data_IF_537560451693
#
_entry.id   IF_537560451693
#
_cell.length_a   1.000
_cell.length_b   1.000
_cell.length_c   1.000
_cell.angle_alpha   90.00
_cell.angle_beta   90.00
_cell.angle_gamma   90.00
#
_symmetry.space_group_name_H-M   'P 1'
#
loop_
_entity.id
_entity.type
_entity.pdbx_description
1 polymer ?
#
# COMPACT_ATOMS: atom_id res chain seq x y z
N UNK A 1 -4.39 -3.15 -1.40
CA UNK A 1 -3.18 -3.10 -0.71
C UNK A 1 -2.70 -2.49 -1.67
N UNK A 2 -1.46 -1.54 -1.38
CA UNK A 2 -0.55 -0.67 -1.92
C UNK A 2 0.98 -0.92 -1.44
N UNK A 3 2.08 -1.19 -2.52
CA UNK A 3 3.39 -0.55 -2.12
C UNK A 3 4.18 0.54 -2.33
N UNK A 4 4.57 1.46 -1.14
CA UNK A 4 5.47 2.18 -1.43
C UNK A 4 7.13 1.65 -2.38
N UNK A 5 7.09 2.32 -3.21
CA UNK A 5 8.75 2.19 -3.80
C UNK A 5 9.78 2.94 -3.70
N UNK A 6 9.75 4.06 -3.11
CA UNK A 6 10.48 5.12 -3.10
C UNK A 6 11.90 4.82 -2.54
N UNK A 7 12.08 3.91 -2.12
CA UNK A 7 13.70 3.04 -1.28
C UNK A 7 14.12 2.06 -2.01
N UNK A 8 13.23 1.75 -3.60
CA UNK A 8 14.10 1.42 -4.18
C UNK A 8 15.17 2.05 -4.77
N UNK A 9 16.63 1.54 -5.06
CA UNK A 9 17.33 2.28 -6.23
C UNK A 9 17.11 2.73 -7.32
N UNK A 10 16.67 3.66 -7.93
CA UNK A 10 17.06 4.13 -9.15
C UNK A 10 17.87 4.13 -9.66
N UNK A 11 18.75 3.55 -10.73
CA UNK A 11 20.15 3.74 -11.26
C UNK A 11 20.48 5.08 -11.58
N UNK A 12 19.75 6.46 -11.71
CA UNK A 12 20.16 7.48 -12.03
C UNK A 12 19.99 8.47 -11.01
N UNK A 13 19.14 8.13 -9.90
CA UNK A 13 18.86 9.08 -8.63
C UNK A 13 19.43 8.94 -7.79
N UNK A 14 19.20 7.58 -7.36
CA UNK A 14 19.32 6.93 -6.43
C UNK A 14 17.89 6.49 -5.40
N UNK A 15 17.57 6.97 -4.41
CA UNK A 15 16.09 6.96 -3.79
C UNK A 15 15.78 7.91 -3.53
N UNK A 16 14.20 7.80 -3.24
CA UNK A 16 13.00 9.40 -3.12
C UNK A 16 12.52 8.94 -1.95
N UNK A 17 12.17 9.99 -1.52
CA UNK A 17 11.11 10.66 -0.19
C UNK A 17 9.44 9.97 -0.72
N UNK A 18 8.96 9.16 0.68
CA UNK A 18 7.94 8.68 0.38
C UNK A 18 6.88 10.36 -0.18
N UNK A 19 5.86 9.32 -1.27
CA UNK A 19 4.67 9.70 -1.59
C UNK A 19 3.63 9.65 -0.91
N UNK A 20 3.00 10.57 -0.74
CA UNK A 20 1.49 11.12 -0.32
C UNK A 20 0.82 9.90 -0.22
N UNK A 21 -0.39 9.32 0.16
CA UNK A 21 -0.90 7.65 0.47
C UNK A 21 -2.15 8.28 -0.74
N UNK A 22 -2.22 7.39 -2.14
CA UNK A 22 -3.18 7.57 -2.79
C UNK A 22 -4.66 7.70 -1.89
N UNK A 23 -4.60 5.90 -1.23
CA UNK A 23 -5.77 5.62 -1.02
C UNK A 23 -6.30 7.15 0.30
N UNK A 24 -5.60 7.92 0.14
CA UNK A 24 -6.40 9.17 1.40
C UNK A 24 -7.17 10.00 0.50
N UNK A 25 -6.80 9.77 -0.92
CA UNK A 25 -7.98 10.66 -1.99
C UNK A 25 -9.23 10.12 -1.76
N UNK A 26 -9.32 8.63 -1.97
CA UNK A 26 -10.74 7.54 -2.13
C UNK A 26 -11.59 7.54 -1.12
N UNK A 27 -12.74 7.55 -1.12
CA UNK A 27 -13.80 6.83 0.07
C UNK A 27 -14.74 6.29 -0.67
N UNK A 28 -15.43 5.69 -0.21
CA UNK A 28 -16.86 5.42 0.03
C UNK A 28 -17.95 6.01 0.99
N UNK A 29 -19.62 6.12 0.63
CA UNK A 29 -20.06 5.76 1.89
C UNK A 29 -21.01 4.90 2.35
N UNK A 30 -20.44 4.85 3.38
CA UNK A 30 -21.34 3.98 4.06
C UNK A 30 -21.71 4.41 5.33
N UNK A 31 -23.43 4.06 5.69
CA UNK A 31 -24.11 4.51 6.54
C UNK A 31 -24.22 6.10 6.86
N UNK A 32 -23.77 7.00 5.33
CA UNK A 32 -23.75 8.23 5.54
C UNK A 32 -21.94 8.82 6.17
N UNK A 33 -21.83 8.08 5.96
CA UNK A 33 -19.94 8.45 6.95
C UNK A 33 -19.53 8.11 5.49
N UNK A 34 -18.01 8.66 5.46
CA UNK A 34 -16.96 8.58 4.32
C UNK A 34 -16.09 7.81 5.45
N UNK A 35 -15.53 6.77 4.49
CA UNK A 35 -14.62 5.28 4.50
C UNK A 35 -13.79 5.58 3.88
N UNK A 36 -12.51 5.89 3.57
CA UNK A 36 -11.63 6.13 3.17
C UNK A 36 -10.78 4.72 2.55
N UNK A 37 -9.84 4.78 1.88
CA UNK A 37 -9.44 3.41 1.16
C UNK A 37 -8.43 3.36 1.67
N UNK A 38 -7.65 4.05 2.55
CA UNK A 38 -6.43 4.27 3.66
C UNK A 38 -7.14 3.04 4.79
N UNK A 39 -8.15 3.23 5.01
CA UNK A 39 -8.71 2.69 6.40
C UNK A 39 -9.22 0.98 5.90
N UNK A 40 -9.41 1.07 4.82
CA UNK A 40 -9.96 -0.30 3.92
C UNK A 40 -8.57 -1.01 3.67
N UNK A 41 -7.51 -0.71 3.03
CA UNK A 41 -6.21 -0.92 2.46
C UNK A 41 -4.98 -0.62 2.89
N UNK A 42 -4.23 -1.92 3.52
CA UNK A 42 -3.14 -1.70 3.76
C UNK A 42 -1.88 -1.14 2.35
N UNK A 43 -0.93 -0.85 3.28
CA UNK A 43 0.30 -0.17 2.68
C UNK A 43 1.49 -1.05 3.08
N UNK A 44 2.49 -1.63 2.03
CA UNK A 44 3.54 -1.58 2.55
C UNK A 44 5.04 -0.91 1.84
N UNK A 45 6.11 -0.92 1.89
CA UNK A 45 6.73 -0.56 1.53
C UNK A 45 7.68 -1.90 1.08
N UNK A 46 8.64 -1.53 0.32
CA UNK A 46 9.14 -2.56 -0.90
C UNK A 46 10.66 -2.88 0.17
N UNK A 47 11.06 -2.17 0.53
CA UNK A 47 12.39 -1.92 1.18
C UNK A 47 12.47 -2.51 2.01
N UNK A 48 11.94 -1.47 3.12
CA UNK A 48 11.89 -1.81 4.62
C UNK A 48 11.19 -3.24 4.61
N UNK A 49 10.23 -3.38 4.19
CA UNK A 49 9.29 -4.47 4.61
C UNK A 49 9.80 -5.81 3.78
N UNK A 50 10.87 -5.95 3.36
CA UNK A 50 11.42 -7.15 2.85
C UNK A 50 10.71 -7.53 1.42
N UNK A 51 10.28 -6.72 0.53
CA UNK A 51 9.41 -7.12 -0.12
C UNK A 51 9.72 -8.10 -1.26
N UNK A 52 11.23 -8.30 -1.76
CA UNK A 52 11.04 -9.75 -2.51
C UNK A 52 10.88 -11.20 -1.93
N UNK A 53 11.06 -11.44 -0.73
CA UNK A 53 10.84 -12.38 0.14
C UNK A 53 8.81 -12.38 0.87
N UNK A 54 8.30 -11.31 0.93
CA UNK A 54 7.26 -11.14 1.35
C UNK A 54 5.96 -10.81 0.69
N UNK A 55 6.36 -10.42 -0.52
CA UNK A 55 5.14 -10.26 -1.82
C UNK A 55 3.84 -10.83 -1.47
N UNK A 56 4.28 -12.12 -1.65
CA UNK A 56 3.37 -13.36 -2.12
C UNK A 56 2.30 -13.08 -0.58
N UNK A 57 2.93 -13.20 0.48
CA UNK A 57 1.95 -13.07 2.31
C UNK A 57 1.26 -11.52 1.88
N UNK A 58 1.76 -10.98 1.24
CA UNK A 58 1.29 -9.34 1.30
C UNK A 58 -0.13 -10.02 0.25
N UNK A 59 -0.01 -10.49 -1.01
CA UNK A 59 -1.26 -10.62 -1.83
C UNK A 59 -2.06 -11.36 -1.32
N UNK A 60 -1.69 -12.59 0.15
CA UNK A 60 -2.68 -13.44 0.34
C UNK A 60 -3.57 -12.22 2.00
N UNK A 61 -2.72 -11.59 2.02
CA UNK A 61 -2.79 -11.15 3.48
C UNK A 61 -4.34 -9.75 2.99
N UNK A 62 -3.91 -9.84 1.56
CA UNK A 62 -5.12 -8.56 1.02
C UNK A 62 -6.13 -9.30 0.52
N UNK A 63 -5.85 -10.65 0.01
CA UNK A 63 -7.41 -11.43 -0.09
C UNK A 63 -8.11 -11.97 0.91
N UNK A 64 -7.08 -12.48 1.72
CA UNK A 64 -8.18 -12.69 2.87
C UNK A 64 -8.87 -11.36 3.84
N UNK A 65 -8.76 -10.05 3.56
CA UNK A 65 -8.97 -9.01 4.12
C UNK A 65 -10.18 -8.54 3.45
N UNK A 66 -10.37 -9.37 2.43
CA UNK A 66 -11.57 -8.82 1.27
C UNK A 66 -12.31 -9.99 1.08
N UNK A 67 -12.31 -11.45 1.73
CA UNK A 67 -12.84 -12.92 2.50
C UNK A 67 -12.76 -13.66 0.84
N UNK A 68 -11.32 -13.75 0.63
CA UNK A 68 -10.42 -14.53 -0.44
C UNK A 68 -9.98 -15.15 -0.14
#
# INVERSE_FOLDING_TARGET
MGIYIHNVKDPQSGTDFKGSNPFDNWYVERDGQKVYFSSLYKTYDWVSGDGYNNLSKWIEAAAKDVGR
#
